data_IF_426499024516
#
_entry.id   IF_426499024516
#
_cell.length_a   1.000
_cell.length_b   1.000
_cell.length_c   1.000
_cell.angle_alpha   90.00
_cell.angle_beta   90.00
_cell.angle_gamma   90.00
#
_symmetry.space_group_name_H-M   'P 1'
#
loop_
_entity.id
_entity.type
_entity.pdbx_description
1 polymer ?
#
# COMPACT_ATOMS: atom_id res chain seq x y z
N UNK A 1 -2.78 11.29 16.73
CA UNK A 1 -3.01 10.43 15.34
C UNK A 1 -2.43 9.89 15.46
N UNK A 2 -3.11 8.59 15.26
CA UNK A 2 -2.89 7.05 15.18
C UNK A 2 -2.32 6.58 14.23
N UNK A 3 -1.35 5.81 14.02
CA UNK A 3 -0.05 5.05 13.24
C UNK A 3 -0.79 4.47 11.55
N UNK A 4 -2.27 4.86 11.59
CA UNK A 4 -3.02 5.21 10.46
C UNK A 4 -2.63 6.27 9.78
N UNK A 5 -2.89 7.28 10.34
CA UNK A 5 -3.14 8.45 10.61
C UNK A 5 -2.05 8.93 9.48
N UNK A 6 -0.89 9.15 10.48
CA UNK A 6 0.60 9.06 10.06
C UNK A 6 0.88 8.74 8.72
N UNK A 7 0.42 7.37 8.54
CA UNK A 7 0.61 6.71 6.89
C UNK A 7 0.29 7.38 5.66
N UNK A 8 -1.52 7.34 6.31
CA UNK A 8 -2.09 8.37 5.62
C UNK A 8 -1.58 9.87 4.73
N UNK A 9 -1.43 10.25 6.02
CA UNK A 9 -0.63 11.75 5.83
C UNK A 9 0.57 11.60 4.99
N UNK A 10 1.61 10.54 5.06
CA UNK A 10 2.67 10.17 4.74
C UNK A 10 2.51 10.23 3.08
N UNK A 11 1.63 9.01 3.02
CA UNK A 11 1.35 8.47 1.57
C UNK A 11 0.57 10.02 0.69
N UNK A 12 0.10 10.63 1.24
CA UNK A 12 -0.79 11.64 0.51
C UNK A 12 0.35 13.04 0.36
N UNK A 13 1.34 12.79 0.75
CA UNK A 13 2.39 13.75 0.79
C UNK A 13 2.47 14.42 -0.91
N UNK A 14 2.89 15.76 -1.37
CA UNK A 14 2.54 16.48 -2.78
C UNK A 14 4.20 17.11 -1.78
N UNK A 15 5.04 16.64 -2.87
CA UNK A 15 5.16 15.61 -4.00
C UNK A 15 5.60 14.17 -3.41
N UNK A 16 5.41 13.40 -3.90
CA UNK A 16 5.11 11.83 -3.38
C UNK A 16 6.60 11.40 -2.59
N UNK A 17 6.24 10.88 -1.55
CA UNK A 17 7.44 10.59 -0.96
C UNK A 17 8.34 9.48 -1.45
N UNK A 18 9.82 10.16 -1.17
CA UNK A 18 10.68 9.37 -1.83
C UNK A 18 11.01 8.23 -0.96
N UNK A 19 10.89 7.95 0.57
CA UNK A 19 10.98 7.06 1.03
C UNK A 19 9.97 6.28 1.64
N UNK A 20 8.63 6.23 1.21
CA UNK A 20 7.55 5.66 1.31
C UNK A 20 8.08 4.09 1.47
N UNK A 21 8.18 3.25 1.92
CA UNK A 21 8.66 1.49 2.42
C UNK A 21 7.53 0.47 2.42
N UNK A 22 8.02 -0.94 1.77
CA UNK A 22 7.16 -1.83 1.54
C UNK A 22 6.20 -2.00 2.79
N UNK A 23 7.07 -1.85 3.69
CA UNK A 23 6.60 -2.01 5.15
C UNK A 23 5.39 -0.90 5.50
N UNK A 24 5.94 0.17 5.66
CA UNK A 24 4.98 1.11 5.39
C UNK A 24 3.43 0.98 4.95
N UNK A 25 3.78 0.43 3.72
CA UNK A 25 1.88 -0.27 2.73
C UNK A 25 1.46 -0.96 3.48
N UNK A 26 2.29 -1.95 3.60
CA UNK A 26 1.64 -2.81 4.10
C UNK A 26 1.10 -3.04 5.87
N UNK A 27 1.63 -2.07 6.54
CA UNK A 27 1.16 -2.10 7.33
C UNK A 27 -0.13 -1.09 7.57
N UNK A 28 -0.02 -0.21 6.17
CA UNK A 28 -1.25 0.85 6.18
C UNK A 28 -2.53 0.29 5.66
N UNK A 29 -2.50 -0.72 4.66
CA UNK A 29 -3.04 -1.73 4.19
C UNK A 29 -4.03 -2.84 4.85
N UNK A 30 -3.06 -3.26 5.47
CA UNK A 30 -3.54 -4.39 6.57
C UNK A 30 -4.35 -3.56 7.83
N UNK A 31 -4.44 -2.03 8.23
CA UNK A 31 -5.09 -1.60 9.16
C UNK A 31 -5.98 -1.13 8.54
N UNK A 32 -6.09 -0.67 6.93
CA UNK A 32 -7.47 -0.70 5.89
C UNK A 32 -8.46 -2.07 6.41
N UNK A 33 -7.98 -2.83 6.04
CA UNK A 33 -8.81 -3.81 6.14
C UNK A 33 -8.63 -5.30 5.02
N UNK A 34 -7.31 -5.00 4.58
CA UNK A 34 -6.87 -5.80 3.42
C UNK A 34 -6.11 -6.97 4.33
N UNK A 35 -5.96 -8.03 3.77
CA UNK A 35 -5.99 -9.08 4.22
C UNK A 35 -4.10 -9.81 3.07
N UNK A 36 -3.25 -9.77 3.57
CA UNK A 36 -1.97 -9.79 2.71
C UNK A 36 -1.99 -11.34 2.66
N UNK A 37 -1.64 -11.90 0.79
CA UNK A 37 -1.66 -13.29 0.48
C UNK A 37 -0.37 -12.96 -0.16
N UNK A 38 0.55 -14.00 0.14
CA UNK A 38 1.72 -14.03 -0.73
C UNK A 38 1.32 -15.23 -1.92
N UNK A 39 1.91 -14.21 -2.93
CA UNK A 39 2.46 -15.33 -4.04
C UNK A 39 3.77 -16.05 -3.97
N UNK A 40 3.87 -16.83 -5.32
CA UNK A 40 5.06 -17.23 -6.09
C UNK A 40 6.42 -16.62 -6.02
N UNK A 41 7.53 -16.35 -5.71
CA UNK A 41 8.53 -15.06 -5.81
C UNK A 41 8.38 -13.82 -5.13
N UNK A 42 8.53 -12.81 -5.29
CA UNK A 42 7.83 -11.38 -5.11
C UNK A 42 6.77 -10.93 -4.95
N UNK A 43 5.76 -11.61 -5.46
CA UNK A 43 4.30 -11.17 -5.89
C UNK A 43 3.50 -11.49 -4.28
N UNK A 44 2.99 -10.04 -4.03
CA UNK A 44 1.83 -10.22 -2.97
C UNK A 44 0.85 -9.82 -3.78
N UNK A 45 -0.75 -10.50 -3.02
CA UNK A 45 -1.93 -9.82 -3.16
C UNK A 45 -2.39 -9.20 -1.97
N UNK A 46 -3.07 -8.13 -1.75
CA UNK A 46 -3.86 -7.42 -0.53
C UNK A 46 -5.07 -7.20 -1.02
N UNK A 47 -6.21 -8.32 -0.41
CA UNK A 47 -7.42 -8.33 -1.02
C UNK A 47 -7.95 -7.80 0.14
N UNK A 48 -9.39 -7.11 0.21
CA UNK A 48 -9.94 -6.68 0.90
C UNK A 48 -11.28 -7.27 0.90
N UNK A 49 -11.69 -7.82 1.65
CA UNK A 49 -13.02 -9.13 1.57
C UNK A 49 -14.18 -8.42 1.65
N UNK A 50 -14.64 -7.31 2.80
CA UNK A 50 -15.71 -6.71 2.51
C UNK A 50 -15.99 -5.50 1.26
N UNK A 51 -15.08 -5.26 0.16
CA UNK A 51 -15.01 -4.54 -0.63
C UNK A 51 -14.84 -5.30 -1.92
N UNK A 52 -14.82 -6.83 -2.04
CA UNK A 52 -13.87 -7.90 -2.58
C UNK A 52 -12.82 -7.19 -4.19
N UNK A 53 -12.01 -6.49 -3.09
CA UNK A 53 -11.32 -6.06 -4.32
C UNK A 53 -9.97 -6.48 -3.84
N UNK A 54 -9.20 -6.74 -4.94
CA UNK A 54 -7.44 -7.01 -5.20
C UNK A 54 -6.48 -6.10 -5.12
N UNK A 55 -5.31 -5.91 -4.65
CA UNK A 55 -4.73 -5.17 -4.96
C UNK A 55 -3.34 -5.97 -5.38
N UNK A 56 -2.91 -5.79 -6.43
CA UNK A 56 -1.15 -7.40 -6.93
C UNK A 56 -0.16 -6.22 -7.19
N UNK A 57 0.65 -6.41 -6.39
CA UNK A 57 1.89 -5.82 -6.36
C UNK A 57 3.24 -7.44 -6.12
N UNK A 58 4.02 -6.38 -6.16
CA UNK A 58 5.58 -6.91 -6.39
C UNK A 58 6.21 -6.28 -5.45
N UNK A 59 6.72 -7.11 -4.13
CA UNK A 59 7.82 -6.73 -3.16
C UNK A 59 9.10 -5.87 -3.73
N UNK A 60 9.67 -5.00 -3.64
CA UNK A 60 11.13 -4.20 -3.90
C UNK A 60 11.84 -5.45 -3.57
N UNK A 61 12.97 -5.74 -4.48
CA UNK A 61 14.31 -6.59 -4.66
C UNK A 61 14.87 -6.01 -5.87
N UNK A 62 16.25 -5.63 -5.07
CA UNK A 62 16.85 -5.29 -3.84
C UNK A 62 15.90 -4.16 -3.15
N UNK A 63 15.91 -4.16 -1.51
CA UNK A 63 15.99 -2.70 -0.98
C UNK A 63 13.89 -2.95 -0.73
N UNK A 64 13.75 -1.90 0.32
CA UNK A 64 12.06 -1.61 0.93
C UNK A 64 11.87 -0.54 0.48
N UNK A 65 12.17 0.66 -0.04
CA UNK A 65 11.39 1.61 -0.49
C UNK A 65 10.63 1.32 -1.86
N UNK A 66 9.24 2.22 -2.02
CA UNK A 66 8.63 2.08 -3.56
C UNK A 66 8.52 3.15 -4.23
N UNK A 67 8.44 2.47 -6.25
CA UNK A 67 8.55 3.78 -6.85
C UNK A 67 7.23 4.79 -6.70
N UNK A 68 7.62 5.72 -7.20
CA UNK A 68 6.42 6.53 -6.92
C UNK A 68 5.31 6.55 -7.74
N UNK A 69 5.51 5.99 -9.02
CA UNK A 69 4.32 5.18 -9.75
C UNK A 69 3.33 4.38 -8.89
N UNK A 70 3.72 3.41 -8.09
CA UNK A 70 3.43 2.55 -6.72
C UNK A 70 2.45 3.35 -6.10
N UNK A 71 2.96 3.92 -5.16
CA UNK A 71 2.22 5.08 -4.97
C UNK A 71 0.93 5.84 -4.85
N UNK A 72 1.27 6.25 -6.54
CA UNK A 72 0.47 7.04 -7.09
C UNK A 72 -0.99 6.35 -7.73
N UNK A 73 -0.33 4.87 -8.12
CA UNK A 73 -1.31 3.93 -8.05
C UNK A 73 -2.42 3.46 -7.21
N UNK A 74 -1.58 3.02 -6.35
CA UNK A 74 -2.29 3.28 -4.60
C UNK A 74 -3.22 4.00 -3.99
N UNK A 75 -2.75 5.48 -4.14
CA UNK A 75 -3.56 6.71 -3.90
C UNK A 75 -5.05 6.84 -4.96
N UNK A 76 -4.65 6.42 -5.97
CA UNK A 76 -5.88 6.11 -6.55
C UNK A 76 -6.97 5.31 -6.40
N UNK A 77 -6.37 3.84 -6.06
CA UNK A 77 -6.99 2.67 -5.89
C UNK A 77 -7.87 2.71 -4.30
N UNK A 78 -7.04 3.50 -3.47
CA UNK A 78 -8.06 3.98 -1.70
C UNK A 78 -8.30 4.98 -2.02
N UNK A 79 -8.67 5.88 -2.72
CA UNK A 79 -9.31 7.26 -3.07
C UNK A 79 -10.81 6.46 -3.69
N UNK A 80 -10.59 5.71 -4.19
CA UNK A 80 -11.86 5.15 -5.36
C UNK A 80 -12.53 4.07 -4.56
N UNK A 81 -12.33 3.54 -3.27
CA UNK A 81 -12.92 2.10 -2.69
C UNK A 81 -13.27 3.12 -1.82
N UNK A 82 -12.58 4.65 -1.22
CA UNK A 82 -13.56 5.46 -0.02
C UNK A 82 -12.82 5.33 0.77
N UNK A 83 -11.75 4.61 0.95
CA UNK A 83 -11.30 4.03 2.02
C UNK A 83 -10.16 4.57 3.37
#
# INVERSE_FOLDING_TARGET
MSKLDKLKKKLYKEPAPKDFTWDELKTLLLKLGFIEEQGSGSRVKFYHPELDYPINLHKPHPGNILKEYILKRIKETLDDLGV
#
